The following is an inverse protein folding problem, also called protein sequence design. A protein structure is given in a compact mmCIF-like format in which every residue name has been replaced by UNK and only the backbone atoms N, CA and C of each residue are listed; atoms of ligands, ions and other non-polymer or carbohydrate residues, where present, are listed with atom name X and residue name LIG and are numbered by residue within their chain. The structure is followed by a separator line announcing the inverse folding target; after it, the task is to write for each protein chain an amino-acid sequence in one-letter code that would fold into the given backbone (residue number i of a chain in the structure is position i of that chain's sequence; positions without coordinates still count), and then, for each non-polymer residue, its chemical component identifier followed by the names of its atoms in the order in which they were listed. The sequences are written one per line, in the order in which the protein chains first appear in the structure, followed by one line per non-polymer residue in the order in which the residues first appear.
data_IF_908153069109
#
_entry.id   IF_908153069109
#
_cell.length_a   1.000
_cell.length_b   1.000
_cell.length_c   1.000
_cell.angle_alpha   90.00
_cell.angle_beta   90.00
_cell.angle_gamma   90.00
#
_symmetry.space_group_name_H-M   'P 1'
#
loop_
_entity.id
_entity.type
_entity.pdbx_description
1 polymer ?
#
# COMPACT_ATOMS: atom_id res chain seq x y z
N UNK A 1 -10.51 46.50 26.38
CA UNK A 1 -11.25 45.83 25.47
C UNK A 1 -9.84 44.51 25.15
N UNK A 2 -9.81 43.32 25.84
CA UNK A 2 -10.27 42.36 24.91
C UNK A 2 -9.26 42.36 23.17
N UNK A 3 -9.03 41.51 23.12
CA UNK A 3 -9.42 39.72 22.53
C UNK A 3 -7.33 39.46 22.77
N UNK A 4 -7.71 38.10 23.29
CA UNK A 4 -6.48 37.21 23.00
C UNK A 4 -6.33 36.78 21.54
N UNK A 5 -5.39 36.51 20.95
CA UNK A 5 -5.37 35.70 19.61
C UNK A 5 -4.74 34.34 20.21
N UNK A 6 -5.24 33.29 20.53
CA UNK A 6 -4.86 32.49 20.47
C UNK A 6 -4.93 31.44 19.54
N UNK A 7 -3.19 31.39 18.73
CA UNK A 7 -2.95 30.99 17.86
C UNK A 7 -3.42 28.92 17.67
N UNK A 8 -4.42 28.54 17.52
CA UNK A 8 -4.74 27.18 17.85
C UNK A 8 -3.98 26.68 15.98
N UNK A 9 -2.75 26.42 16.24
CA UNK A 9 -2.47 25.83 14.96
C UNK A 9 -2.97 24.03 15.33
N UNK A 10 -4.22 23.98 14.82
CA UNK A 10 -4.75 22.65 14.62
C UNK A 10 -3.77 22.01 13.48
N UNK A 11 -2.79 21.59 13.99
CA UNK A 11 -2.13 20.46 12.92
C UNK A 11 -3.57 19.44 12.82
N UNK A 12 -4.13 19.52 11.82
CA UNK A 12 -4.98 18.60 11.03
C UNK A 12 -3.79 17.53 11.03
N UNK A 13 -3.71 16.40 11.65
CA UNK A 13 -2.64 15.06 11.22
C UNK A 13 -3.44 14.83 10.46
N UNK A 14 -3.16 14.82 9.06
CA UNK A 14 -3.86 14.08 8.06
C UNK A 14 -3.12 12.56 7.93
N UNK A 15 -4.18 11.67 9.01
CA UNK A 15 -3.41 10.34 9.59
C UNK A 15 -3.13 9.75 7.90
N UNK A 16 -2.42 10.01 6.95
CA UNK A 16 -2.50 9.28 6.02
C UNK A 16 -1.87 8.06 6.30
N UNK A 17 -2.75 6.83 6.22
CA UNK A 17 -2.23 5.61 6.49
C UNK A 17 -1.47 5.26 5.68
N UNK A 18 0.26 5.18 6.40
CA UNK A 18 0.90 4.92 5.80
C UNK A 18 1.11 2.92 5.04
N UNK A 19 0.77 3.35 3.90
CA UNK A 19 0.79 1.59 3.64
C UNK A 19 1.98 1.07 4.00
N UNK A 20 1.85 -0.01 4.27
CA UNK A 20 3.23 -0.94 5.07
C UNK A 20 3.20 -1.65 3.73
N UNK A 21 5.03 -1.64 3.67
CA UNK A 21 5.15 -2.56 2.60
C UNK A 21 5.05 -4.06 2.27
N UNK A 22 4.09 -4.35 4.01
CA UNK A 22 3.40 -5.80 3.64
C UNK A 22 2.39 -5.64 2.52
N UNK A 23 1.12 -4.51 2.66
CA UNK A 23 0.45 -4.40 2.10
C UNK A 23 0.83 -3.81 0.92
N UNK A 24 1.69 -3.06 0.45
CA UNK A 24 2.05 -2.72 -1.06
C UNK A 24 2.65 -4.11 -1.86
N UNK A 25 2.73 -5.30 -0.98
CA UNK A 25 3.21 -6.47 -1.74
C UNK A 25 2.13 -7.04 -1.93
N UNK A 26 1.33 -7.23 -0.82
CA UNK A 26 -0.05 -7.61 -1.16
C UNK A 26 -0.63 -7.34 -2.72
N UNK A 27 -0.79 -6.13 -2.88
CA UNK A 27 -1.71 -4.91 -3.61
C UNK A 27 -1.02 -5.39 -5.21
N UNK A 28 0.68 -5.38 -4.91
CA UNK A 28 1.13 -5.70 -5.92
C UNK A 28 1.09 -7.26 -6.94
N UNK A 29 0.15 -8.30 -5.83
CA UNK A 29 0.04 -9.59 -5.89
C UNK A 29 -1.22 -9.62 -7.10
N UNK A 30 -2.24 -8.25 -6.19
CA UNK A 30 -3.48 -8.10 -7.10
C UNK A 30 -3.21 -7.60 -8.08
N UNK A 31 -2.42 -6.26 -8.13
CA UNK A 31 -2.25 -6.19 -9.93
C UNK A 31 -1.43 -7.13 -10.92
N UNK A 32 -0.69 -7.66 -10.40
CA UNK A 32 -0.25 -9.32 -11.25
C UNK A 32 -1.26 -9.85 -11.72
N UNK A 33 -2.45 -10.44 -10.80
CA UNK A 33 -3.39 -11.22 -10.95
C UNK A 33 -3.91 -10.76 -12.04
N UNK A 34 -4.55 -9.79 -11.53
CA UNK A 34 -6.06 -8.92 -12.31
C UNK A 34 -5.05 -8.02 -13.97
N UNK A 35 -3.73 -8.02 -14.24
CA UNK A 35 -3.05 -7.41 -15.09
C UNK A 35 -2.88 -5.66 -15.25
N UNK A 36 -3.27 -5.22 -13.85
CA UNK A 36 -3.61 -3.88 -13.60
C UNK A 36 -1.86 -3.06 -13.66
N UNK A 37 -1.57 -3.07 -14.89
CA UNK A 37 -0.09 -2.61 -15.52
C UNK A 37 0.10 -1.10 -14.56
N UNK A 38 -0.75 -0.20 -14.47
CA UNK A 38 -0.62 1.40 -13.85
C UNK A 38 -0.31 0.79 -12.39
N UNK A 39 -1.07 -0.04 -11.60
CA UNK A 39 -0.75 -0.64 -9.95
C UNK A 39 0.45 -1.39 -9.73
N UNK A 40 0.90 -1.85 -11.13
CA UNK A 40 2.27 -2.92 -11.05
C UNK A 40 3.28 -1.30 -10.98
N UNK A 41 3.30 -0.66 -11.51
CA UNK A 41 4.27 0.76 -11.82
C UNK A 41 4.17 1.45 -10.52
N UNK A 42 2.89 1.54 -9.49
CA UNK A 42 3.22 2.61 -8.35
C UNK A 42 3.92 1.62 -8.24
N UNK A 43 3.25 0.26 -7.50
CA UNK A 43 4.06 -0.88 -6.58
C UNK A 43 6.09 -0.53 -7.17
N UNK A 44 6.71 -0.80 -7.97
CA UNK A 44 8.13 -0.30 -8.41
C UNK A 44 8.40 1.32 -7.70
N UNK A 45 7.43 2.15 -8.13
CA UNK A 45 8.02 3.29 -7.50
C UNK A 45 8.09 3.73 -5.78
N UNK A 46 7.14 2.85 -5.60
CA UNK A 46 6.93 2.78 -4.02
C UNK A 46 8.55 2.27 -3.56
N UNK A 47 8.01 0.69 -3.57
CA UNK A 47 9.82 0.24 -3.27
C UNK A 47 10.84 0.68 -3.49
N UNK A 48 11.36 1.51 -4.89
CA UNK A 48 12.62 1.94 -5.38
C UNK A 48 12.76 3.13 -4.29
N UNK A 49 11.25 4.25 -4.11
CA UNK A 49 11.78 5.00 -3.26
C UNK A 49 12.03 4.72 -1.77
N UNK A 50 11.25 3.58 -1.06
CA UNK A 50 11.48 3.27 0.49
C UNK A 50 12.86 2.52 0.05
N UNK A 51 13.34 1.86 -0.47
CA UNK A 51 14.60 1.79 -0.33
C UNK A 51 15.65 2.14 -0.63
N UNK A 52 15.25 3.22 -1.62
CA UNK A 52 16.67 4.54 -1.75
C UNK A 52 16.19 5.48 -0.30
N UNK A 53 15.29 5.17 0.59
CA UNK A 53 15.35 6.38 1.49
C UNK A 53 16.05 5.07 3.12
N UNK A 54 15.94 3.93 2.21
CA UNK A 54 16.17 3.21 4.11
C UNK A 54 14.52 3.08 4.73
N UNK A 55 13.71 2.89 4.19
CA UNK A 55 12.34 2.46 4.80
C UNK A 55 11.72 1.33 4.03
N UNK A 56 12.54 0.69 3.23
CA UNK A 56 11.99 -0.35 3.28
C UNK A 56 12.44 -1.64 4.19
N UNK A 57 11.02 -2.65 4.47
CA UNK A 57 11.43 -3.09 5.83
C UNK A 57 11.51 -4.43 5.98
N UNK A 58 10.64 -4.97 4.40
CA UNK A 58 10.67 -6.49 4.30
C UNK A 58 11.90 -7.17 3.17
N UNK A 59 12.12 -8.47 3.64
CA UNK A 59 13.45 -8.81 2.57
C UNK A 59 12.47 -9.33 1.56
N UNK A 60 13.26 -9.57 0.57
CA UNK A 60 12.44 -10.45 -0.85
C UNK A 60 12.03 -11.15 -0.82
N UNK A 61 12.02 -12.41 0.21
CA UNK A 61 11.33 -13.61 0.29
C UNK A 61 9.94 -13.06 1.29
N UNK A 62 10.31 -12.12 2.06
CA UNK A 62 8.89 -11.66 2.81
C UNK A 62 8.02 -11.13 1.76
N UNK A 63 8.43 -9.69 1.14
CA UNK A 63 7.81 -9.81 -0.44
C UNK A 63 7.25 -10.48 -1.15
N UNK A 64 7.72 -11.40 -1.35
CA UNK A 64 7.49 -12.74 -2.70
C UNK A 64 6.28 -13.48 -1.63
N UNK A 65 6.40 -13.68 -0.59
CA UNK A 65 5.23 -14.19 0.19
C UNK A 65 4.01 -13.98 0.02
N UNK A 66 3.84 -12.30 0.19
CA UNK A 66 2.60 -11.71 0.36
C UNK A 66 2.23 -11.08 -1.09
N UNK A 67 3.24 -11.22 -1.95
CA UNK A 67 2.83 -10.72 -3.57
C UNK A 67 1.97 -12.68 -3.82
N UNK A 68 2.82 -13.67 -3.29
CA UNK A 68 1.95 -14.94 -4.14
C UNK A 68 0.06 -14.96 -3.27
N UNK A 69 0.41 -14.50 -1.30
CA UNK A 69 -1.03 -14.41 -1.27
C UNK A 69 -1.73 -13.28 -1.87
N UNK A 70 -1.33 -11.99 -2.18
CA UNK A 70 -2.63 -10.93 -2.89
C UNK A 70 -2.49 -11.57 -4.43
N UNK A 71 -2.16 -12.10 -5.06
CA UNK A 71 -2.42 -13.40 -6.27
C UNK A 71 -3.79 -14.36 -5.86
N UNK A 72 -3.12 -15.31 -4.77
CA UNK A 72 -4.54 -16.20 -4.54
C UNK A 72 -5.50 -15.63 -4.05
N UNK A 73 -5.66 -14.20 -2.96
CA UNK A 73 -7.02 -13.63 -2.96
C UNK A 73 -7.75 -13.10 -4.14
N UNK A 74 -6.81 -12.83 -5.02
CA UNK A 74 -7.47 -12.23 -5.85
C UNK A 74 -8.28 -13.35 -7.07
N UNK A 75 -7.95 -14.66 -7.10
CA UNK A 75 -8.27 -15.60 -7.73
C UNK A 75 -9.31 -16.36 -6.69
N UNK A 76 -9.46 -16.09 -5.58
CA UNK A 76 -10.90 -16.66 -4.12
C UNK A 76 -11.85 -15.34 -4.73
N UNK A 77 -11.55 -13.89 -4.81
CA UNK A 77 -12.82 -13.05 -5.26
C UNK A 77 -13.08 -12.89 -6.80
N UNK A 78 -12.54 -13.61 -7.33
CA UNK A 78 -12.77 -14.22 -9.00
C UNK A 78 -13.56 -14.98 -8.72
N UNK A 79 -13.43 -16.43 -7.83
CA UNK A 79 -14.13 -17.53 -8.04
C UNK A 79 -14.88 -17.04 -7.01
N UNK A 80 -15.45 -16.50 -6.11
CA UNK A 80 -16.59 -16.04 -5.88
C UNK A 80 -17.74 -15.13 -6.40
N UNK A 81 -17.31 -14.06 -6.85
CA UNK A 81 -17.76 -13.00 -8.10
C UNK A 81 -18.82 -14.45 -9.20
N UNK A 82 -17.73 -15.37 -9.53
CA UNK A 82 -18.56 -16.22 -10.88
C UNK A 82 -19.74 -17.27 -10.26
N UNK A 83 -19.35 -17.46 -9.03
CA UNK A 83 -20.28 -18.44 -7.88
C UNK A 83 -21.62 -17.91 -7.27
N UNK A 84 -21.70 -16.63 -7.58
CA UNK A 84 -22.80 -15.61 -7.42
C UNK A 84 -23.60 -15.18 -8.33
#
# INVERSE_FOLDING_TARGET
MKYIFALTLTLCSFSSYATTDKELCEQYGHALAGNYIEKQKVFLSELTSRTQQGSWSLSTEECAMYIKRGKNDFNYELVEIVLD
#
